data_IF_486778767343
#
_entry.id   IF_486778767343
#
_cell.length_a   1.000
_cell.length_b   1.000
_cell.length_c   1.000
_cell.angle_alpha   90.00
_cell.angle_beta   90.00
_cell.angle_gamma   90.00
#
_symmetry.space_group_name_H-M   'P 1'
#
loop_
_entity.id
_entity.type
_entity.pdbx_description
1 polymer ?
#
# COMPACT_ATOMS: atom_id res chain seq x y z
N UNK A 1 -15.60 0.13 11.92
CA UNK A 1 -15.06 -0.58 13.25
C UNK A 1 -16.41 -1.08 13.58
N UNK A 2 -16.36 -2.28 14.95
CA UNK A 2 -17.40 -3.00 15.14
C UNK A 2 -18.38 -1.93 16.05
N UNK A 3 -19.68 -2.10 15.99
CA UNK A 3 -20.57 -1.39 16.79
C UNK A 3 -20.21 -1.08 18.15
N UNK A 4 -20.04 -0.28 18.69
CA UNK A 4 -19.49 -0.15 20.14
C UNK A 4 -18.23 0.29 20.40
N UNK A 5 -17.41 -0.14 18.89
CA UNK A 5 -15.78 0.25 19.33
C UNK A 5 -15.59 2.14 19.91
N UNK A 6 -14.60 2.17 20.61
CA UNK A 6 -14.86 3.88 21.30
C UNK A 6 -13.39 4.37 20.91
N UNK A 7 -13.53 5.22 20.04
CA UNK A 7 -11.43 5.76 19.73
C UNK A 7 -10.97 6.78 20.74
N UNK A 8 -9.96 6.24 21.62
CA UNK A 8 -9.25 7.28 22.35
C UNK A 8 -8.77 8.15 21.50
N UNK A 9 -7.54 7.90 20.69
CA UNK A 9 -7.04 8.70 20.32
C UNK A 9 -6.44 8.69 18.39
N UNK A 10 -6.45 9.89 18.00
CA UNK A 10 -5.92 10.23 16.47
C UNK A 10 -4.78 10.70 16.68
N UNK A 11 -3.89 10.47 16.10
CA UNK A 11 -2.51 11.27 15.77
C UNK A 11 -2.10 11.02 14.52
N UNK A 12 -1.08 12.01 13.76
CA UNK A 12 -0.66 12.02 12.77
C UNK A 12 0.58 11.02 12.69
N UNK A 13 0.50 9.85 11.45
CA UNK A 13 1.45 9.35 11.06
C UNK A 13 1.98 8.47 9.70
N UNK A 14 3.58 9.32 10.19
CA UNK A 14 4.33 8.68 9.00
C UNK A 14 4.07 9.73 8.12
N UNK A 15 4.66 9.95 6.55
CA UNK A 15 4.42 11.14 5.95
C UNK A 15 4.18 10.38 4.31
N UNK A 16 3.49 10.46 3.52
CA UNK A 16 2.72 10.49 2.12
C UNK A 16 2.57 11.61 1.73
N UNK A 17 3.48 11.62 0.06
CA UNK A 17 3.00 12.48 -1.11
C UNK A 17 1.49 12.72 -1.29
N UNK A 18 0.67 12.21 -1.23
CA UNK A 18 -0.67 12.51 -1.85
C UNK A 18 -1.42 12.04 -0.67
N UNK A 19 -1.12 11.57 0.64
CA UNK A 19 -2.06 11.78 1.67
C UNK A 19 -1.84 12.03 2.67
N UNK A 20 -3.12 12.25 3.89
CA UNK A 20 -2.82 12.57 5.33
C UNK A 20 -3.10 10.95 5.95
N UNK A 21 -2.04 10.45 6.69
CA UNK A 21 -2.03 9.55 7.60
C UNK A 21 -2.17 9.41 8.82
N UNK A 22 -2.35 8.50 9.49
CA UNK A 22 -2.74 8.86 11.01
C UNK A 22 -2.81 7.15 12.10
N UNK A 23 -2.50 7.24 12.91
CA UNK A 23 -2.50 6.00 13.36
C UNK A 23 -4.06 6.38 14.60
N UNK A 24 -4.67 5.38 14.76
CA UNK A 24 -5.88 5.84 15.08
C UNK A 24 -6.24 4.59 16.62
N UNK A 25 -6.12 4.62 18.18
CA UNK A 25 -6.26 3.96 19.38
C UNK A 25 -7.70 3.66 19.42
N UNK A 26 -8.34 2.51 19.83
CA UNK A 26 -9.36 2.33 19.84
C UNK A 26 -9.87 1.21 21.29
N UNK A 27 -10.42 1.51 21.87
CA UNK A 27 -11.33 0.31 22.72
C UNK A 27 -11.84 -0.25 21.93
N UNK A 28 -12.15 -1.87 22.03
CA UNK A 28 -13.62 -2.56 21.23
C UNK A 28 -14.15 -2.68 22.44
N UNK A 29 -15.75 -3.80 22.20
CA UNK A 29 -16.53 -3.61 22.46
C UNK A 29 -16.56 -4.70 23.70
N UNK A 30 -15.25 -5.20 23.75
CA UNK A 30 -14.81 -6.56 24.64
C UNK A 30 -13.92 -5.47 25.62
N UNK A 31 -13.44 -4.63 25.46
CA UNK A 31 -12.49 -4.08 26.41
C UNK A 31 -10.96 -3.84 25.82
N UNK A 32 -10.72 -4.94 24.81
CA UNK A 32 -9.13 -4.73 24.19
C UNK A 32 -8.98 -3.57 23.46
N UNK A 33 -7.96 -3.14 23.39
CA UNK A 33 -7.50 -2.29 22.73
C UNK A 33 -6.77 -2.51 21.46
N UNK A 34 -7.22 -1.82 20.31
CA UNK A 34 -6.68 -1.92 18.97
C UNK A 34 -6.39 -0.67 18.33
N UNK A 35 -5.87 -0.90 17.56
CA UNK A 35 -4.81 0.22 17.04
C UNK A 35 -5.28 0.51 15.00
N UNK A 36 -5.52 1.09 14.57
CA UNK A 36 -6.09 1.01 13.23
C UNK A 36 -5.21 1.96 12.33
N UNK A 37 -4.58 2.15 11.30
CA UNK A 37 -3.65 3.28 10.17
C UNK A 37 -5.11 3.04 9.08
N UNK A 38 -5.24 4.65 9.09
CA UNK A 38 -6.21 5.95 8.27
C UNK A 38 -5.36 6.14 7.70
N UNK A 39 -5.80 6.36 6.35
CA UNK A 39 -5.35 7.38 5.41
C UNK A 39 -6.48 7.73 4.62
N UNK A 40 -6.37 9.08 4.42
CA UNK A 40 -6.92 10.51 4.20
C UNK A 40 -6.78 10.78 2.78
N UNK A 41 -7.49 11.28 1.44
CA UNK A 41 -7.32 11.90 0.34
C UNK A 41 -7.98 12.76 0.11
N UNK A 42 -7.48 14.11 -0.69
CA UNK A 42 -8.82 14.80 -1.47
C UNK A 42 -8.19 15.26 -2.61
N UNK A 43 -8.82 15.69 -3.35
CA UNK A 43 -8.87 15.84 -4.73
C UNK A 43 -9.17 15.19 -5.77
N UNK A 44 -8.83 14.92 -7.37
CA UNK A 44 -9.29 14.35 -8.22
C UNK A 44 -9.48 12.98 -8.04
N UNK A 45 -8.31 12.55 -7.56
CA UNK A 45 -7.65 11.37 -7.59
C UNK A 45 -7.76 10.66 -6.59
N UNK A 46 -8.52 10.75 -5.72
CA UNK A 46 -8.50 10.68 -4.41
C UNK A 46 -9.83 9.39 -4.27
N UNK A 47 -10.54 9.52 -5.00
CA UNK A 47 -11.28 8.32 -4.75
C UNK A 47 -10.69 7.03 -5.15
N UNK A 48 -9.75 7.09 -6.61
CA UNK A 48 -9.97 5.92 -7.23
C UNK A 48 -8.70 5.36 -6.65
N UNK A 49 -7.48 6.19 -5.48
CA UNK A 49 -6.61 6.07 -4.57
C UNK A 49 -7.29 4.77 -3.20
N UNK A 50 -7.84 5.24 -2.88
CA UNK A 50 -8.77 4.77 -1.81
C UNK A 50 -9.02 3.30 -1.93
N UNK A 51 -10.77 3.79 -2.84
CA UNK A 51 -11.13 2.40 -3.53
C UNK A 51 -9.75 1.58 -4.16
N UNK A 52 -9.22 1.75 -5.20
CA UNK A 52 -8.01 0.91 -5.37
C UNK A 52 -7.56 0.25 -4.39
N UNK A 53 -7.00 0.89 -3.46
CA UNK A 53 -6.01 -0.09 -2.23
C UNK A 53 -6.78 -0.72 -1.45
N UNK A 54 -8.20 -0.01 -1.15
CA UNK A 54 -9.15 -1.16 -0.24
C UNK A 54 -9.23 -2.70 -0.93
N UNK A 55 -9.55 -2.39 -2.37
CA UNK A 55 -10.06 -3.82 -3.07
C UNK A 55 -8.38 -4.15 -3.55
N UNK A 56 -7.39 -4.04 -3.73
CA UNK A 56 -6.21 -4.80 -3.88
C UNK A 56 -5.68 -4.89 -3.04
N UNK A 57 -5.84 -4.80 -1.73
CA UNK A 57 -5.37 -5.40 -0.34
C UNK A 57 -6.57 -5.71 0.39
N UNK A 58 -7.59 -6.51 -0.15
CA UNK A 58 -8.60 -7.41 -0.01
C UNK A 58 -8.51 -8.33 -0.95
N UNK A 59 -8.33 -8.20 -1.94
CA UNK A 59 -7.89 -9.78 -2.57
C UNK A 59 -6.10 -10.13 -2.76
N UNK A 60 -5.98 -9.25 -2.15
CA UNK A 60 -4.60 -10.18 -1.60
C UNK A 60 -4.87 -10.70 -0.07
N UNK A 61 -5.28 -10.39 0.80
CA UNK A 61 -5.73 -10.75 2.14
C UNK A 61 -6.72 -11.94 1.97
N UNK A 62 -7.38 -11.91 0.80
CA UNK A 62 -7.95 -13.28 0.51
C UNK A 62 -7.17 -14.71 -0.34
N UNK A 63 -6.70 -14.17 -0.87
CA UNK A 63 -5.31 -15.14 -1.48
C UNK A 63 -4.17 -15.29 -0.67
N UNK A 64 -3.75 -14.29 0.29
CA UNK A 64 -2.29 -14.38 1.16
C UNK A 64 -2.76 -13.94 2.62
N UNK A 65 -3.58 -14.55 3.17
CA UNK A 65 -3.82 -13.71 4.44
C UNK A 65 -2.43 -13.24 5.16
N UNK A 66 -2.39 -11.87 5.78
CA UNK A 66 -1.45 -11.34 6.29
C UNK A 66 -0.04 -11.21 5.80
N UNK A 67 -0.74 -10.63 4.12
CA UNK A 67 0.65 -10.52 3.43
C UNK A 67 0.47 -8.75 3.31
N UNK A 68 -0.51 -8.27 3.43
CA UNK A 68 -1.05 -6.36 3.53
C UNK A 68 -2.10 -6.35 4.92
N UNK A 69 -1.59 -5.26 5.04
CA UNK A 69 -2.53 -4.88 6.39
C UNK A 69 -4.36 -5.00 5.98
N UNK A 70 -4.77 -5.50 7.09
CA UNK A 70 -6.22 -6.55 6.70
C UNK A 70 -7.13 -4.98 6.64
N UNK A 71 -7.53 -4.65 5.54
CA UNK A 71 -8.48 -3.52 5.19
C UNK A 71 -9.55 -3.96 5.83
N UNK A 72 -10.12 -2.74 6.12
CA UNK A 72 -11.58 -2.52 7.16
C UNK A 72 -12.77 -1.81 6.41
N UNK A 73 -12.21 -0.88 5.93
CA UNK A 73 -13.18 0.25 5.04
C UNK A 73 -12.56 1.31 4.00
N UNK A 74 -13.20 1.60 3.65
CA UNK A 74 -13.33 3.09 2.87
C UNK A 74 -14.11 3.35 2.71
N UNK A 75 -14.34 5.39 2.68
CA UNK A 75 -15.26 5.67 2.58
C UNK A 75 -15.05 6.83 1.99
N UNK A 76 -16.17 8.35 2.20
CA UNK A 76 -15.83 9.55 2.23
C UNK A 76 -16.87 10.18 3.58
N UNK A 77 -15.97 11.43 3.71
CA UNK A 77 -16.43 12.16 5.25
C UNK A 77 -16.46 13.56 4.06
N UNK A 78 -17.02 14.79 4.94
CA UNK A 78 -16.83 16.20 4.78
C UNK A 78 -16.07 16.71 6.26
N UNK A 79 -14.99 17.35 5.52
CA UNK A 79 -14.02 18.09 6.44
C UNK A 79 -14.46 19.57 7.27
N UNK A 80 -14.21 20.19 7.80
CA UNK A 80 -14.95 21.20 8.66
C UNK A 80 -14.46 22.50 7.64
N UNK A 81 -14.15 22.40 6.29
CA UNK A 81 -13.91 23.30 5.40
C UNK A 81 -15.21 22.97 3.98
N UNK A 82 -15.78 22.18 4.62
CA UNK A 82 -17.00 21.27 3.39
C UNK A 82 -16.34 20.62 2.03
N UNK A 83 -15.14 20.63 2.75
CA UNK A 83 -13.91 19.68 1.66
C UNK A 83 -14.71 18.23 1.69
N UNK A 84 -14.56 17.53 0.12
CA UNK A 84 -14.49 16.19 0.29
C UNK A 84 -13.34 14.94 0.45
N UNK A 85 -13.00 14.86 1.56
CA UNK A 85 -12.06 13.56 1.86
C UNK A 85 -12.72 11.94 1.96
N UNK A 86 -11.95 11.35 1.02
CA UNK A 86 -11.73 9.85 0.75
C UNK A 86 -11.03 9.49 1.54
N UNK A 87 -11.52 8.41 2.25
CA UNK A 87 -10.51 7.29 3.40
C UNK A 87 -10.37 6.02 3.22
N UNK A 88 -9.08 5.38 3.35
CA UNK A 88 -8.82 4.19 4.05
C UNK A 88 -8.44 3.97 5.28
N UNK A 89 -9.18 2.90 5.62
CA UNK A 89 -9.14 2.38 7.07
C UNK A 89 -8.42 0.77 7.06
N UNK A 90 -7.59 0.19 7.49
CA UNK A 90 -6.63 -0.94 7.92
C UNK A 90 -6.47 -1.45 9.58
N UNK A 91 -5.78 -2.32 9.53
CA UNK A 91 -5.11 -2.74 10.68
C UNK A 91 -3.50 -2.00 10.80
N UNK A 92 -3.62 -1.39 11.60
CA UNK A 92 -2.17 -0.92 12.05
C UNK A 92 -1.33 -1.78 12.57
N UNK A 93 -0.46 -1.89 11.71
CA UNK A 93 0.83 -2.34 12.10
C UNK A 93 2.39 -1.61 12.65
N UNK A 94 3.16 -2.47 13.45
CA UNK A 94 4.04 -1.86 14.34
C UNK A 94 5.33 -1.89 12.98
N UNK A 95 6.00 -1.21 12.10
CA UNK A 95 6.86 -1.46 11.59
C UNK A 95 8.52 -1.11 12.00
N UNK A 96 9.15 -2.25 12.14
CA UNK A 96 10.39 -2.38 12.25
C UNK A 96 11.36 -1.98 11.07
N UNK A 97 11.74 -0.85 11.13
CA UNK A 97 12.94 -0.12 9.99
C UNK A 97 14.27 -0.81 10.06
N UNK A 98 14.79 -0.84 11.50
CA UNK A 98 15.81 -0.92 12.26
C UNK A 98 16.64 -2.30 11.52
N UNK A 99 16.00 -2.97 11.02
CA UNK A 99 16.18 -4.31 10.37
C UNK A 99 15.74 -4.69 9.08
N UNK A 100 16.21 -4.45 7.76
CA UNK A 100 15.49 -5.01 6.75
C UNK A 100 15.41 -6.75 6.87
N UNK A 101 13.82 -7.16 6.32
CA UNK A 101 13.38 -8.61 6.04
C UNK A 101 14.55 -9.33 5.60
N UNK A 102 14.70 -10.42 5.79
CA UNK A 102 15.28 -11.75 4.95
C UNK A 102 14.99 -11.54 3.31
N UNK A 103 15.32 -11.02 2.44
CA UNK A 103 15.05 -10.92 1.18
C UNK A 103 14.39 -12.72 0.84
N UNK A 104 15.17 -13.49 1.02
CA UNK A 104 15.10 -14.95 0.69
C UNK A 104 13.62 -15.59 1.99
N UNK A 105 13.32 -14.98 2.88
CA UNK A 105 12.05 -14.78 3.67
C UNK A 105 11.04 -14.67 2.62
N UNK A 106 11.26 -13.23 2.24
CA UNK A 106 10.02 -12.19 2.05
C UNK A 106 9.74 -12.97 0.32
N UNK A 107 11.32 -13.34 -0.16
CA UNK A 107 11.10 -14.08 -1.95
C UNK A 107 9.89 -15.54 -1.52
N UNK A 108 10.37 -16.11 -0.70
CA UNK A 108 9.63 -17.52 -0.56
C UNK A 108 8.29 -17.03 0.23
N UNK A 109 7.77 -16.29 0.92
CA UNK A 109 6.15 -15.94 1.08
C UNK A 109 5.75 -15.55 -0.32
N UNK A 110 6.26 -14.28 -1.10
CA UNK A 110 5.53 -13.83 -1.58
C UNK A 110 5.63 -15.04 -3.00
N UNK A 111 6.19 -16.29 -2.89
CA UNK A 111 5.98 -16.97 -4.13
C UNK A 111 4.86 -17.92 -3.93
N UNK A 112 5.22 -18.62 -2.37
CA UNK A 112 3.87 -19.33 -2.06
C UNK A 112 2.59 -18.27 -2.11
N UNK A 113 2.50 -17.26 -1.79
CA UNK A 113 1.19 -16.15 -2.31
C UNK A 113 0.97 -16.49 -3.77
N UNK A 114 1.89 -16.31 -4.79
CA UNK A 114 1.75 -16.54 -6.44
C UNK A 114 1.83 -18.09 -7.46
N UNK A 115 2.58 -18.93 -5.85
CA UNK A 115 2.41 -20.29 -6.65
C UNK A 115 0.93 -20.81 -6.97
N UNK A 116 0.04 -20.13 -6.88
CA UNK A 116 -1.51 -20.52 -7.33
C UNK A 116 -1.62 -20.19 -8.64
N UNK A 117 -0.35 -19.54 -8.88
CA UNK A 117 -0.77 -18.29 -10.35
C UNK A 117 0.57 -18.43 -11.31
N UNK A 118 1.65 -18.66 -10.41
CA UNK A 118 2.49 -18.13 -11.77
C UNK A 118 3.99 -18.99 -11.25
N UNK A 119 4.90 -19.85 -12.29
CA UNK A 119 6.45 -20.22 -11.68
C UNK A 119 7.38 -19.18 -11.94
N UNK A 120 7.83 -19.13 -10.34
CA UNK A 120 8.62 -18.07 -10.26
C UNK A 120 10.37 -18.57 -10.40
N UNK A 121 11.13 -17.71 -11.46
CA UNK A 121 12.22 -17.95 -11.94
C UNK A 121 13.07 -17.40 -11.07
N UNK A 122 14.49 -18.01 -10.85
CA UNK A 122 15.72 -17.44 -10.28
C UNK A 122 15.92 -16.23 -10.23
N UNK A 123 15.80 -15.58 -11.75
CA UNK A 123 15.94 -13.78 -11.90
C UNK A 123 14.89 -13.34 -11.52
N UNK A 124 14.88 -12.18 -10.40
CA UNK A 124 13.70 -11.18 -9.97
C UNK A 124 13.12 -10.38 -11.02
N UNK A 125 13.72 -10.27 -12.00
CA UNK A 125 13.25 -9.39 -13.36
C UNK A 125 12.46 -10.44 -13.98
N UNK A 126 12.73 -11.52 -14.39
CA UNK A 126 12.23 -12.54 -15.30
C UNK A 126 10.54 -13.14 -14.83
N UNK A 127 10.92 -12.95 -13.42
CA UNK A 127 9.69 -13.21 -12.40
C UNK A 127 8.94 -11.98 -12.43
N UNK A 128 9.22 -10.92 -12.97
CA UNK A 128 8.56 -9.51 -12.10
C UNK A 128 8.01 -9.50 -14.16
N UNK A 129 8.32 -9.57 -15.01
CA UNK A 129 7.66 -9.10 -16.35
C UNK A 129 7.04 -10.53 -16.42
N UNK A 130 6.79 -12.26 -16.21
CA UNK A 130 5.79 -12.75 -15.73
C UNK A 130 4.87 -12.37 -15.44
N UNK A 131 5.40 -12.09 -14.12
CA UNK A 131 3.75 -11.53 -13.23
C UNK A 131 2.95 -10.22 -14.02
N UNK A 132 4.12 -9.48 -14.24
CA UNK A 132 3.61 -8.11 -15.38
C UNK A 132 2.76 -8.62 -16.27
N UNK A 133 3.01 -9.21 -16.97
CA UNK A 133 2.36 -10.01 -18.28
C UNK A 133 0.92 -10.80 -18.36
N UNK A 134 1.16 -12.05 -17.21
CA UNK A 134 0.30 -12.28 -16.56
C UNK A 134 -1.12 -11.29 -15.84
N UNK A 135 -0.41 -10.31 -15.16
CA UNK A 135 -1.62 -9.22 -15.07
C UNK A 135 -2.09 -8.46 -16.13
N UNK A 136 -1.60 -7.63 -17.03
CA UNK A 136 -2.28 -7.48 -18.20
C UNK A 136 -3.07 -8.10 -19.04
N UNK A 137 -3.07 -9.81 -19.31
CA UNK A 137 -3.55 -10.87 -19.78
C UNK A 137 -5.08 -11.00 -18.94
N UNK A 138 -4.94 -10.77 -17.68
CA UNK A 138 -6.23 -11.00 -17.03
C UNK A 138 -6.98 -9.75 -17.03
N UNK A 139 -6.52 -8.98 -17.01
CA UNK A 139 -7.65 -7.61 -16.85
C UNK A 139 -7.82 -7.51 -18.85
N UNK A 140 -6.80 -7.76 -19.77
CA UNK A 140 -7.66 -7.49 -21.01
C UNK A 140 -8.71 -9.02 -21.09
N UNK A 141 -8.82 -9.60 -20.75
CA UNK A 141 -9.48 -10.93 -20.29
C UNK A 141 -11.00 -10.45 -19.39
N UNK A 142 -10.79 -10.20 -18.87
CA UNK A 142 -11.72 -9.68 -17.87
C UNK A 142 -12.41 -7.84 -18.12
N UNK A 143 -11.89 -7.07 -18.31
CA UNK A 143 -12.71 -6.12 -18.93
C UNK A 143 -12.41 -5.56 -20.49
N UNK A 144 -11.89 -6.38 -21.14
CA UNK A 144 -11.22 -5.98 -22.70
C UNK A 144 -9.98 -5.45 -22.81
N UNK A 145 -9.77 -5.37 -23.94
CA UNK A 145 -8.07 -4.48 -24.15
C UNK A 145 -8.23 -3.08 -24.45
N UNK A 146 -7.18 -2.65 -23.42
CA UNK A 146 -7.17 -1.34 -23.33
C UNK A 146 -5.85 -0.66 -23.96
N UNK A 147 -5.60 -0.61 -25.20
CA UNK A 147 -4.41 -0.64 -25.88
C UNK A 147 -3.39 0.45 -25.65
N UNK A 148 -3.95 1.67 -24.85
CA UNK A 148 -3.28 2.72 -24.13
C UNK A 148 -2.59 2.27 -22.99
N UNK A 149 -3.33 1.69 -22.11
CA UNK A 149 -2.62 1.51 -21.12
C UNK A 149 -1.93 -0.17 -21.17
N UNK A 150 -1.83 -1.25 -22.02
CA UNK A 150 -1.17 -2.22 -23.09
C UNK A 150 0.27 -1.34 -23.24
N UNK A 151 0.20 -0.13 -24.23
CA UNK A 151 1.37 0.15 -24.77
C UNK A 151 2.37 0.41 -23.17
N UNK A 152 1.49 1.49 -22.54
CA UNK A 152 2.61 1.80 -20.93
C UNK A 152 2.91 0.54 -20.51
N UNK A 153 2.48 -0.63 -20.02
CA UNK A 153 3.08 -1.52 -19.23
C UNK A 153 3.69 -2.76 -20.11
N UNK A 154 3.49 -2.65 -21.82
CA UNK A 154 4.84 -2.57 -22.69
C UNK A 154 5.86 -1.88 -22.16
N UNK A 155 5.49 -0.79 -22.28
CA UNK A 155 7.01 0.20 -21.98
C UNK A 155 7.58 0.05 -20.70
N UNK A 156 6.82 -0.26 -19.51
CA UNK A 156 7.46 -0.78 -18.69
C UNK A 156 8.28 -2.62 -18.66
N UNK A 157 8.11 -3.27 -19.42
CA UNK A 157 8.51 -4.53 -19.86
C UNK A 157 9.49 -4.42 -20.51
N UNK A 158 9.50 -3.53 -22.00
CA UNK A 158 10.54 -3.61 -23.14
C UNK A 158 11.54 -2.71 -22.72
N UNK A 159 11.45 -1.34 -21.69
CA UNK A 159 12.43 -0.66 -20.85
C UNK A 159 12.83 -0.87 -20.03
N UNK A 160 13.71 -2.00 -19.95
CA UNK A 160 14.39 -2.59 -18.49
C UNK A 160 14.90 -1.26 -17.57
N UNK A 161 13.77 -0.87 -16.80
CA UNK A 161 13.20 0.19 -15.96
C UNK A 161 13.97 -0.29 -14.26
N UNK A 162 14.10 -1.41 -14.66
CA UNK A 162 15.02 -1.73 -13.58
C UNK A 162 16.45 -2.21 -14.21
N UNK A 163 17.71 -1.48 -15.17
CA UNK A 163 18.90 -1.95 -15.44
C UNK A 163 19.55 -2.74 -14.24
N UNK A 164 19.66 -3.60 -13.29
CA UNK A 164 19.75 -4.38 -12.34
C UNK A 164 21.41 -4.50 -12.62
N UNK A 165 21.81 -4.44 -13.60
CA UNK A 165 23.50 -4.60 -14.16
C UNK A 165 23.90 -3.59 -13.88
N UNK A 166 23.58 -1.82 -13.48
CA UNK A 166 23.88 -0.71 -12.71
C UNK A 166 24.03 -0.52 -11.38
N UNK A 167 22.78 -1.47 -10.89
CA UNK A 167 22.52 -1.47 -9.50
C UNK A 167 23.65 -1.84 -8.78
N UNK A 168 24.69 -0.67 -7.89
CA UNK A 168 25.69 -0.79 -6.75
C UNK A 168 24.98 -1.56 -6.08
N UNK A 169 25.54 -2.43 -5.41
CA UNK A 169 25.47 -2.98 -3.76
C UNK A 169 24.31 -2.40 -3.11
N UNK A 170 23.34 -3.14 -2.54
CA UNK A 170 22.20 -2.11 -1.95
C UNK A 170 22.96 -1.20 -0.92
N UNK A 171 22.91 -0.07 -1.18
CA UNK A 171 22.73 0.93 -0.16
C UNK A 171 21.92 1.69 0.74
N UNK A 172 21.77 0.94 1.58
CA UNK A 172 20.13 1.56 2.81
C UNK A 172 20.40 2.97 2.92
N UNK A 173 21.64 4.07 2.23
CA UNK A 173 21.52 5.22 2.82
C UNK A 173 20.87 6.23 1.46
N UNK A 174 20.76 5.41 0.49
CA UNK A 174 20.21 6.04 -0.74
C UNK A 174 19.00 5.33 -0.78
N UNK A 175 18.35 4.66 -0.24
CA UNK A 175 16.68 4.74 -0.66
C UNK A 175 15.79 5.77 -0.21
N UNK A 176 15.05 6.23 -1.67
CA UNK A 176 14.22 7.16 -1.65
C UNK A 176 13.68 6.82 -0.30
N UNK A 177 13.36 7.51 0.29
CA UNK A 177 12.14 7.96 1.91
C UNK A 177 10.71 7.81 1.10
N UNK A 178 10.60 6.70 0.47
CA UNK A 178 8.87 6.03 0.25
C UNK A 178 8.40 5.21 1.53
N UNK A 179 7.78 6.67 2.33
CA UNK A 179 6.97 6.16 3.78
C UNK A 179 8.04 6.27 5.04
N UNK A 180 7.53 7.31 5.69
CA UNK A 180 7.39 7.40 6.99
C UNK A 180 8.96 8.15 8.09
N UNK A 181 9.85 9.21 6.99
CA UNK A 181 10.73 9.65 7.62
C UNK A 181 10.25 10.92 8.59
N UNK A 182 10.70 11.29 9.54
CA UNK A 182 9.99 12.59 10.54
C UNK A 182 10.90 13.55 10.05
N UNK A 183 10.44 14.52 9.18
CA UNK A 183 10.47 16.05 9.79
C UNK A 183 9.94 16.78 10.68
N UNK A 184 10.27 17.04 11.64
CA UNK A 184 10.25 17.74 12.59
C UNK A 184 9.83 19.45 12.28
N UNK A 185 8.42 19.82 12.02
CA UNK A 185 8.18 20.76 11.51
C UNK A 185 6.97 21.19 12.97
N UNK A 186 7.59 22.78 13.41
CA UNK A 186 6.79 23.14 14.52
C UNK A 186 5.27 24.29 13.86
N UNK A 187 4.94 24.06 14.67
CA UNK A 187 3.72 24.58 14.25
C UNK A 187 3.72 26.17 15.81
N UNK A 188 4.59 27.26 14.41
CA UNK A 188 3.94 28.49 15.62
C UNK A 188 2.73 28.59 15.72
N UNK A 189 1.75 28.86 16.57
CA UNK A 189 0.47 29.06 16.86
C UNK A 189 0.60 30.88 16.19
N UNK A 190 0.34 31.33 15.26
CA UNK A 190 0.20 32.97 14.89
C UNK A 190 -1.29 33.37 16.01
N UNK A 191 -0.64 34.33 16.93
CA UNK A 191 -1.74 34.76 17.89
C UNK A 191 -2.47 35.83 17.19
#
# INVERSE_FOLDING_TARGET
MPKGTKITSASSHGTSSWTKTAKVSAILPDGSPKQYFLKCATGPSARAICEGEFHSATAINSLAPNFTPQPLGWGTYLDANNTKVFFLLSSFHEMDLSTPPSPAEFISRLAASFQRTITLETSWTTSFTHLLEDVIRYDNETNGPWPDYDAACRQIIDKKYAPLEGLGKYDPSKDIAVTGWRVPFVIEQIE
#
